data_IF_731632227128
#
_entry.id   IF_731632227128
#
_cell.length_a   1.000
_cell.length_b   1.000
_cell.length_c   1.000
_cell.angle_alpha   90.00
_cell.angle_beta   90.00
_cell.angle_gamma   90.00
#
_symmetry.space_group_name_H-M   'P 1'
#
loop_
_entity.id
_entity.type
_entity.pdbx_description
1 polymer ?
#
# COMPACT_ATOMS: atom_id res chain seq x y z
N UNK A 1 7.12 -0.04 14.48
CA UNK A 1 7.57 0.22 15.20
C UNK A 1 8.86 0.58 14.58
N UNK A 2 9.74 1.56 15.58
CA UNK A 2 10.94 2.01 14.54
C UNK A 2 11.85 1.92 15.92
N UNK A 3 12.95 1.47 15.71
CA UNK A 3 14.14 1.17 16.60
C UNK A 3 15.12 0.46 16.03
N UNK A 4 16.01 0.01 16.84
CA UNK A 4 17.34 -0.87 16.31
C UNK A 4 16.52 -2.68 15.83
N UNK A 5 15.87 -3.02 16.49
CA UNK A 5 15.14 -4.02 16.28
C UNK A 5 14.11 -4.22 15.37
N UNK A 6 13.59 -3.17 14.29
CA UNK A 6 12.29 -2.86 13.35
C UNK A 6 12.65 -3.30 12.19
N UNK A 7 11.77 -4.11 12.11
CA UNK A 7 11.64 -5.03 10.73
C UNK A 7 11.80 -4.02 9.48
N UNK A 8 11.36 -3.38 9.91
CA UNK A 8 11.18 -1.89 8.18
C UNK A 8 10.06 -1.34 8.49
N UNK A 9 9.76 -0.46 7.91
CA UNK A 9 8.59 0.48 7.57
C UNK A 9 7.67 0.61 6.32
N UNK A 10 6.61 1.91 7.13
CA UNK A 10 5.74 1.65 6.07
C UNK A 10 5.73 3.41 5.57
N UNK A 11 5.40 3.98 4.66
CA UNK A 11 5.34 5.21 4.17
C UNK A 11 3.84 5.08 3.92
N UNK A 12 2.72 6.10 4.85
CA UNK A 12 1.27 6.12 4.71
C UNK A 12 0.95 7.61 4.61
N UNK A 13 0.45 7.56 3.57
CA UNK A 13 -0.28 9.29 3.28
C UNK A 13 -1.79 8.82 3.50
N UNK A 14 -2.61 10.65 3.68
CA UNK A 14 -3.86 10.62 3.16
C UNK A 14 -4.15 11.71 2.36
N UNK A 15 -4.81 11.31 1.64
CA UNK A 15 -6.08 12.10 0.59
C UNK A 15 -7.49 12.43 0.87
N UNK A 16 -8.28 12.67 -0.22
CA UNK A 16 -9.57 12.45 -0.36
C UNK A 16 -9.81 12.71 -1.79
N UNK A 17 -11.29 11.40 -1.66
CA UNK A 17 -11.91 10.84 -2.69
C UNK A 17 -13.11 10.89 -2.85
N UNK A 18 -13.64 12.07 -3.87
CA UNK A 18 -15.21 11.91 -3.64
C UNK A 18 -15.79 10.49 -4.51
N UNK A 19 -14.88 10.22 -5.20
CA UNK A 19 -15.33 9.09 -5.62
C UNK A 19 -15.20 7.95 -5.06
N UNK A 20 -14.51 7.78 -4.16
CA UNK A 20 -14.63 6.68 -3.10
C UNK A 20 -15.46 7.30 -1.64
N UNK A 21 -15.62 8.02 -1.60
CA UNK A 21 -16.91 8.62 -0.93
C UNK A 21 -15.94 8.63 0.37
N UNK A 22 -14.99 9.36 0.34
CA UNK A 22 -14.30 9.74 1.54
C UNK A 22 -12.36 9.93 1.58
N UNK A 23 -12.15 9.91 2.87
CA UNK A 23 -10.26 9.89 3.00
C UNK A 23 -10.22 8.52 2.34
N UNK A 24 -8.72 8.57 1.53
CA UNK A 24 -8.31 7.48 1.02
C UNK A 24 -7.03 7.42 1.66
N UNK A 25 -6.41 5.90 2.24
CA UNK A 25 -5.16 5.87 2.36
C UNK A 25 -4.08 5.15 1.83
N UNK A 26 -3.31 6.14 1.44
CA UNK A 26 -2.17 5.53 0.34
C UNK A 26 -0.98 4.73 1.28
N UNK A 27 -0.50 3.58 0.10
CA UNK A 27 0.43 2.98 1.06
C UNK A 27 1.67 3.12 -0.17
N UNK A 28 2.50 4.20 0.08
CA UNK A 28 3.50 4.86 -0.60
C UNK A 28 4.41 3.80 -0.61
N UNK A 29 4.98 3.36 0.44
CA UNK A 29 6.10 2.47 0.36
C UNK A 29 6.11 1.42 1.76
N UNK A 30 6.54 0.33 1.38
CA UNK A 30 6.60 -0.78 2.63
C UNK A 30 8.50 -1.27 2.21
N UNK A 31 8.71 -0.94 3.27
CA UNK A 31 10.22 -1.68 3.23
C UNK A 31 10.79 -2.20 4.55
N UNK A 32 11.30 -4.01 4.00
CA UNK A 32 11.14 -4.83 4.96
C UNK A 32 13.13 -4.52 4.86
N UNK A 33 13.55 -4.71 6.11
CA UNK A 33 14.71 -4.80 6.44
C UNK A 33 15.49 -6.25 5.85
N UNK A 34 16.60 -6.52 5.06
CA UNK A 34 17.13 -7.55 4.16
C UNK A 34 16.78 -9.03 5.50
N UNK A 35 17.20 -8.25 6.59
CA UNK A 35 17.40 -9.70 7.39
C UNK A 35 15.74 -10.77 7.42
N UNK A 36 14.69 -9.57 7.70
CA UNK A 36 13.53 -10.17 7.30
C UNK A 36 12.87 -10.74 6.44
N UNK A 37 13.26 -10.24 5.34
CA UNK A 37 12.23 -10.77 3.98
C UNK A 37 11.71 -11.85 3.70
N UNK A 38 12.34 -13.03 4.28
CA UNK A 38 12.07 -13.95 3.92
C UNK A 38 10.81 -14.51 5.11
N UNK A 39 10.35 -13.60 5.75
CA UNK A 39 9.16 -13.78 7.01
C UNK A 39 7.88 -13.29 6.92
N UNK A 40 7.66 -13.03 5.64
CA UNK A 40 6.08 -12.46 5.22
C UNK A 40 5.57 -11.36 6.07
N UNK A 41 6.69 -10.40 6.68
CA UNK A 41 5.88 -9.14 7.60
C UNK A 41 5.27 -8.50 6.24
N UNK A 42 5.68 -7.77 5.27
CA UNK A 42 5.09 -6.94 4.65
C UNK A 42 4.02 -7.20 3.95
N UNK A 43 3.62 -8.34 3.96
CA UNK A 43 1.93 -9.46 3.54
C UNK A 43 1.50 -9.23 5.08
N UNK A 44 1.76 -9.59 5.40
CA UNK A 44 1.04 -9.47 6.90
C UNK A 44 0.54 -8.10 7.37
N UNK A 45 1.82 -7.47 7.11
CA UNK A 45 1.23 -5.96 7.54
C UNK A 45 0.41 -5.44 6.91
N UNK A 46 0.19 -5.93 5.63
CA UNK A 46 -0.94 -5.28 4.66
C UNK A 46 -1.99 -6.17 5.01
N UNK A 47 -2.01 -7.17 4.64
CA UNK A 47 -3.62 -7.87 5.41
C UNK A 47 -3.84 -7.42 6.60
N UNK A 48 -3.10 -7.24 7.71
CA UNK A 48 -3.62 -6.43 8.63
C UNK A 48 -4.65 -5.02 8.41
N UNK A 49 -3.50 -4.35 7.50
CA UNK A 49 -3.88 -2.90 7.25
C UNK A 49 -5.39 -2.79 6.57
N UNK A 50 -5.81 -4.09 5.90
CA UNK A 50 -6.78 -4.15 4.68
C UNK A 50 -8.19 -4.64 5.60
N UNK A 51 -7.77 -5.45 6.68
CA UNK A 51 -8.74 -5.79 7.58
C UNK A 51 -9.01 -5.11 8.49
N UNK A 52 -8.02 -4.07 9.25
CA UNK A 52 -8.51 -2.77 10.04
C UNK A 52 -8.04 -1.82 9.45
N UNK A 53 -8.54 -1.01 8.70
CA UNK A 53 -8.12 0.14 8.08
C UNK A 53 -8.62 1.76 9.05
N UNK A 54 -7.65 2.18 9.22
CA UNK A 54 -7.89 3.59 10.23
C UNK A 54 -9.29 3.97 10.03
N UNK A 55 -10.09 4.50 11.08
CA UNK A 55 -11.08 5.00 11.14
C UNK A 55 -11.52 5.81 9.82
N UNK A 56 -12.73 5.78 8.95
CA UNK A 56 -13.33 6.51 8.11
C UNK A 56 -12.47 6.23 6.97
N UNK A 57 -11.04 5.59 6.53
CA UNK A 57 -10.67 5.05 5.85
C UNK A 57 -12.06 4.53 4.57
N UNK A 58 -12.45 5.11 3.11
CA UNK A 58 -13.26 4.64 2.54
C UNK A 58 -12.19 3.77 1.57
N UNK A 59 -10.93 3.68 1.50
CA UNK A 59 -10.06 3.31 0.03
C UNK A 59 -8.92 3.29 0.30
N UNK A 60 -7.92 2.17 0.29
CA UNK A 60 -6.78 1.59 0.82
C UNK A 60 -6.04 2.12 -1.01
N UNK A 61 -4.91 2.38 -1.51
CA UNK A 61 -4.46 2.32 -2.77
C UNK A 61 -2.67 2.41 -2.54
N UNK A 62 -2.39 1.78 -3.53
CA UNK A 62 -1.27 1.79 -3.83
C UNK A 62 -0.68 1.29 -5.31
N UNK A 63 0.55 1.61 -5.99
CA UNK A 63 1.25 1.58 -7.03
C UNK A 63 1.86 0.21 -7.21
N UNK A 64 1.63 -0.71 -8.10
CA UNK A 64 2.51 -1.79 -8.62
C UNK A 64 2.69 -1.71 -10.11
N UNK A 65 4.33 -1.72 -10.34
CA UNK A 65 4.65 -1.79 -11.64
C UNK A 65 4.17 -3.35 -12.45
N UNK A 66 3.86 -2.92 -13.29
CA UNK A 66 3.05 -3.79 -14.51
C UNK A 66 3.67 -5.57 -15.09
N UNK A 67 5.09 -5.27 -14.64
CA UNK A 67 5.86 -6.32 -14.50
C UNK A 67 6.01 -7.25 -13.11
N UNK A 68 5.45 -6.58 -12.23
CA UNK A 68 5.46 -7.08 -10.81
C UNK A 68 4.39 -7.71 -10.51
N UNK A 69 4.66 -9.21 -11.20
CA UNK A 69 3.32 -9.89 -11.38
C UNK A 69 3.12 -10.46 -9.93
N UNK A 70 4.55 -11.15 -9.18
CA UNK A 70 4.37 -11.72 -7.82
C UNK A 70 2.87 -10.62 -7.33
N UNK A 71 3.97 -9.81 -6.96
CA UNK A 71 3.36 -7.77 -5.79
C UNK A 71 1.93 -8.10 -6.28
N UNK A 72 1.39 -8.16 -7.32
CA UNK A 72 -0.23 -8.19 -8.00
C UNK A 72 -0.91 -9.42 -7.58
N UNK A 73 -0.36 -10.31 -7.83
CA UNK A 73 -1.20 -11.61 -7.32
C UNK A 73 -1.02 -11.62 -6.04
N UNK A 74 -0.43 -10.72 -5.09
CA UNK A 74 -0.51 -10.66 -3.52
C UNK A 74 -2.00 -9.36 -3.18
N UNK A 75 -2.04 -8.48 -3.63
CA UNK A 75 -2.36 -7.86 -3.75
C UNK A 75 -3.85 -7.94 -3.84
N UNK A 76 -4.16 -8.76 -5.64
CA UNK A 76 -5.46 -9.11 -5.74
C UNK A 76 -5.98 -10.42 -4.24
N UNK A 77 -5.18 -11.20 -3.97
CA UNK A 77 -5.63 -12.16 -3.02
C UNK A 77 -5.97 -10.94 -1.45
N UNK A 78 -5.73 -10.23 -1.52
CA UNK A 78 -6.15 -9.07 -0.47
C UNK A 78 -7.49 -8.17 -0.75
N UNK A 79 -7.83 -8.31 -2.19
CA UNK A 79 -8.99 -7.16 -2.28
C UNK A 79 -8.72 -6.31 -2.96
N UNK A 80 -7.25 -6.12 -3.46
CA UNK A 80 -7.10 -4.90 -4.29
C UNK A 80 -7.61 -5.24 -6.23
N UNK A 81 -7.83 -4.16 -6.87
CA UNK A 81 -8.00 -4.64 -7.97
C UNK A 81 -8.01 -3.03 -8.83
N UNK A 82 -7.11 -3.19 -9.86
CA UNK A 82 -6.60 -2.75 -10.59
C UNK A 82 -8.36 -1.38 -10.88
N UNK A 83 -7.44 0.17 -11.02
CA UNK A 83 -8.89 1.28 -11.14
C UNK A 83 -8.76 1.33 -12.72
N UNK A 84 -9.76 1.71 -13.55
CA UNK A 84 -9.66 1.52 -14.52
C UNK A 84 -9.28 3.28 -15.21
N UNK A 85 -8.43 3.72 -14.71
CA UNK A 85 -7.77 4.99 -14.91
C UNK A 85 -6.87 5.36 -14.90
N UNK A 86 -6.08 5.97 -15.60
CA UNK A 86 -4.84 6.80 -16.33
C UNK A 86 -4.50 7.76 -15.80
N UNK A 87 -3.45 7.45 -15.22
CA UNK A 87 -2.49 8.77 -14.55
C UNK A 87 -1.55 9.42 -15.48
N UNK A 88 -1.88 10.47 -15.65
CA UNK A 88 -1.01 11.68 -16.50
C UNK A 88 -0.29 12.75 -15.22
N UNK A 89 1.09 13.22 -15.85
CA UNK A 89 1.51 13.96 -15.26
C UNK A 89 2.19 15.11 -16.25
N UNK A 90 2.40 15.83 -14.97
CA UNK A 90 3.27 17.21 -15.98
C UNK A 90 4.11 17.58 -14.73
N UNK A 91 5.57 17.22 -14.94
CA UNK A 91 6.73 17.57 -13.77
C UNK A 91 7.29 19.13 -14.02
N UNK A 92 7.90 19.72 -13.36
CA UNK A 92 8.22 21.22 -13.71
C UNK A 92 9.36 21.04 -12.68
N UNK A 93 9.77 21.98 -13.24
CA UNK A 93 11.89 22.12 -12.98
C UNK A 93 11.59 23.01 -11.94
#
# INVERSE_FOLDING_TARGET
EWGENAAGYALLSKSYSPEAGGPVLWVEEIYIRPAFRAHRIGSDFLAALCQNPPAGVRRIRLEVEAENTRAIRLYERLGFRFLPYLQMVLDKE
#
